data_IF_418080004349
#
_entry.id   IF_418080004349
#
_cell.length_a   1.000
_cell.length_b   1.000
_cell.length_c   1.000
_cell.angle_alpha   90.00
_cell.angle_beta   90.00
_cell.angle_gamma   90.00
#
_symmetry.space_group_name_H-M   'P 1'
#
loop_
_entity.id
_entity.type
_entity.pdbx_description
1 polymer ?
#
# COMPACT_ATOMS: atom_id res chain seq x y z
N UNK A 1 -17.43 2.98 1.47
CA UNK A 1 -16.57 3.01 2.52
C UNK A 1 -16.06 3.81 3.20
N UNK A 2 -15.58 3.48 4.58
CA UNK A 2 -14.95 4.34 5.04
C UNK A 2 -13.45 4.35 4.92
N UNK A 3 -12.58 5.66 5.04
CA UNK A 3 -10.87 5.65 5.15
C UNK A 3 -10.54 5.90 6.44
N UNK A 4 -9.56 5.66 7.20
CA UNK A 4 -8.88 5.86 8.32
C UNK A 4 -7.55 6.28 8.09
N UNK A 5 -6.78 7.12 8.74
CA UNK A 5 -5.25 7.21 8.91
C UNK A 5 -4.43 6.43 10.07
N UNK A 6 -3.38 5.35 9.48
CA UNK A 6 -2.70 4.72 10.13
C UNK A 6 -0.91 4.92 10.02
N UNK A 7 -0.83 4.66 10.82
CA UNK A 7 1.01 4.96 10.51
C UNK A 7 1.88 3.67 9.96
N UNK A 8 2.10 3.48 9.18
CA UNK A 8 2.76 2.36 8.73
C UNK A 8 4.42 2.61 8.49
N UNK A 9 5.23 1.70 8.12
CA UNK A 9 7.05 1.65 7.77
C UNK A 9 7.10 1.45 6.56
N UNK A 10 7.59 2.05 5.71
CA UNK A 10 7.62 1.60 3.73
C UNK A 10 8.78 1.07 4.01
N UNK A 11 9.56 -0.35 3.31
CA UNK A 11 10.61 -0.63 3.71
C UNK A 11 11.41 -0.45 2.25
N UNK A 12 12.50 -0.65 2.04
CA UNK A 12 13.86 -0.38 0.69
C UNK A 12 13.36 -1.81 0.49
N UNK A 13 13.56 -2.18 -1.00
CA UNK A 13 13.34 -3.54 -1.37
C UNK A 13 14.36 -4.82 -0.86
N UNK A 14 15.35 -4.56 0.09
CA UNK A 14 16.18 -5.43 0.65
C UNK A 14 15.67 -5.96 2.44
N UNK A 15 14.73 -4.37 2.78
CA UNK A 15 14.75 -4.83 4.30
C UNK A 15 15.27 -3.98 5.02
N UNK A 16 16.39 -3.26 4.86
CA UNK A 16 17.34 -2.83 5.30
C UNK A 16 17.07 -1.18 6.15
N UNK A 17 16.48 -0.21 5.10
CA UNK A 17 16.30 0.66 5.34
C UNK A 17 14.85 0.93 5.51
N UNK A 18 13.89 1.77 6.56
CA UNK A 18 12.89 1.60 6.77
C UNK A 18 12.06 3.47 6.96
N UNK A 19 11.32 3.59 6.31
CA UNK A 19 10.56 5.26 6.52
C UNK A 19 9.60 4.84 7.16
N UNK A 20 8.90 5.80 8.09
CA UNK A 20 7.28 5.99 8.82
C UNK A 20 6.93 6.95 8.33
N UNK A 21 5.36 6.03 7.66
CA UNK A 21 4.60 7.38 6.82
C UNK A 21 3.36 7.35 7.36
N UNK A 22 2.57 8.40 7.08
CA UNK A 22 1.35 8.50 7.57
C UNK A 22 0.63 7.46 6.41
N UNK A 23 -0.34 6.71 6.37
CA UNK A 23 -1.14 6.20 5.27
C UNK A 23 -2.59 6.04 5.39
N UNK A 24 -3.09 6.12 4.35
CA UNK A 24 -4.97 5.86 4.49
C UNK A 24 -4.86 4.63 4.15
N UNK A 25 -5.84 4.02 5.24
CA UNK A 25 -6.19 3.01 4.87
C UNK A 25 -7.42 2.80 4.11
N UNK A 26 -7.66 2.55 2.45
CA UNK A 26 -8.50 2.37 1.67
C UNK A 26 -8.92 1.05 0.76
N UNK A 27 -9.55 0.25 1.25
CA UNK A 27 -9.71 -1.04 -0.01
C UNK A 27 -10.35 -0.65 -0.73
N UNK A 28 -10.59 0.89 -1.45
CA UNK A 28 -11.27 1.16 -2.84
C UNK A 28 -9.97 1.17 -3.45
N UNK A 29 -8.67 1.33 -3.72
CA UNK A 29 -7.06 1.11 -4.10
C UNK A 29 -6.81 -0.35 -3.82
N UNK A 30 -6.54 -0.65 -5.10
CA UNK A 30 -6.53 -2.17 -5.54
C UNK A 30 -4.96 -2.57 -4.79
N UNK A 31 -3.58 -1.42 -4.99
CA UNK A 31 -2.47 -1.38 -4.74
C UNK A 31 -1.52 -0.39 -3.88
N UNK A 32 -0.97 -0.32 -3.21
CA UNK A 32 -0.53 0.51 -2.39
C UNK A 32 0.02 2.01 -2.70
N UNK A 33 -0.56 2.93 -3.07
CA UNK A 33 0.24 4.12 -3.43
C UNK A 33 0.85 4.93 -2.50
N UNK A 34 1.87 5.74 -3.04
CA UNK A 34 3.33 6.44 -2.36
C UNK A 34 3.68 7.27 -3.39
N UNK A 35 4.14 8.55 -3.05
CA UNK A 35 4.50 9.35 -4.12
C UNK A 35 6.16 9.04 -4.45
N UNK A 36 6.06 8.81 -5.58
CA UNK A 36 7.59 8.54 -6.14
C UNK A 36 8.88 9.19 -5.31
N UNK A 37 8.62 10.40 -5.25
CA UNK A 37 10.03 10.49 -4.61
C UNK A 37 10.29 9.90 -3.11
N UNK A 38 9.43 9.53 -2.62
CA UNK A 38 9.73 8.69 -1.45
C UNK A 38 9.95 7.26 -1.80
N UNK A 39 9.51 6.68 -2.86
CA UNK A 39 9.81 5.46 -3.53
C UNK A 39 11.24 4.93 -3.98
N UNK A 40 11.80 6.33 -4.51
CA UNK A 40 13.06 6.78 -4.86
C UNK A 40 13.90 6.89 -4.09
N UNK A 41 13.82 7.69 -2.94
CA UNK A 41 14.39 7.95 -2.11
C UNK A 41 15.09 6.34 -1.11
N UNK A 42 13.99 5.52 -1.15
CA UNK A 42 14.05 3.96 -1.07
C UNK A 42 14.58 2.44 -1.95
N UNK A 43 15.29 3.77 -3.26
CA UNK A 43 16.11 2.85 -4.09
C UNK A 43 14.70 1.82 -4.56
N UNK A 44 13.53 2.43 -4.85
CA UNK A 44 12.65 1.06 -5.49
C UNK A 44 12.55 1.45 -7.06
N UNK A 45 12.66 -0.06 -7.62
CA UNK A 45 12.98 0.07 -8.85
C UNK A 45 11.41 0.05 -9.66
N UNK A 46 11.53 0.70 -10.87
CA UNK A 46 10.05 0.51 -11.46
C UNK A 46 10.07 -0.48 -12.17
N UNK A 47 9.52 -1.53 -11.94
CA UNK A 47 9.09 -2.87 -12.19
C UNK A 47 8.96 -2.90 -14.32
N UNK A 48 6.97 -2.08 -14.21
CA UNK A 48 5.81 -2.22 -14.98
C UNK A 48 5.12 -1.29 -15.18
N UNK A 49 5.00 -0.70 -16.02
CA UNK A 49 4.06 0.07 -15.86
C UNK A 49 2.18 -0.33 -16.24
N UNK A 50 1.16 0.25 -15.93
CA UNK A 50 0.03 -0.20 -16.00
C UNK A 50 -1.42 0.88 -16.09
N UNK A 51 -2.16 0.65 -16.81
CA UNK A 51 -3.32 1.67 -16.88
C UNK A 51 -3.56 1.60 -15.24
N UNK A 52 -4.34 3.05 -14.86
CA UNK A 52 -5.36 2.64 -13.48
C UNK A 52 -6.38 3.26 -13.65
N UNK A 53 -7.70 3.48 -13.03
CA UNK A 53 -8.86 4.01 -13.65
C UNK A 53 -8.97 4.83 -12.15
N UNK A 54 -8.90 5.77 -11.88
CA UNK A 54 -8.83 7.02 -11.11
C UNK A 54 -10.67 7.15 -10.26
N UNK A 55 -10.83 7.49 -8.90
CA UNK A 55 -12.09 7.73 -8.51
C UNK A 55 -12.78 8.69 -9.04
N UNK A 56 -12.64 9.47 -9.93
CA UNK A 56 -13.19 10.59 -10.78
C UNK A 56 -13.62 9.73 -12.25
N UNK A 57 -12.87 9.26 -12.84
CA UNK A 57 -13.28 7.47 -14.25
C UNK A 57 -12.07 7.74 -14.74
N UNK A 58 -11.05 9.04 -14.61
CA UNK A 58 -9.94 9.04 -15.61
C UNK A 58 -8.97 8.33 -15.61
N UNK A 59 -8.54 7.48 -16.45
CA UNK A 59 -7.65 6.31 -16.87
C UNK A 59 -6.54 7.19 -16.63
N UNK A 60 -5.67 6.76 -16.57
CA UNK A 60 -3.77 7.11 -15.81
C UNK A 60 -3.21 5.90 -16.40
N UNK A 61 -1.65 6.28 -16.95
CA UNK A 61 -0.72 5.05 -16.60
C UNK A 61 0.40 5.86 -15.27
N UNK A 62 0.22 4.87 -14.29
CA UNK A 62 1.55 4.47 -13.67
C UNK A 62 2.70 3.52 -13.55
N UNK A 63 3.37 4.01 -13.08
CA UNK A 63 4.82 2.78 -12.90
C UNK A 63 4.28 2.12 -11.39
N UNK A 64 4.37 0.71 -11.11
CA UNK A 64 4.61 -0.12 -10.24
C UNK A 64 5.83 -0.75 -9.82
N UNK A 65 6.26 -1.03 -8.06
CA UNK A 65 7.31 -1.74 -7.88
C UNK A 65 7.31 -2.57 -6.93
N UNK A 66 8.27 -2.60 -6.20
CA UNK A 66 7.71 -3.76 -5.07
C UNK A 66 8.55 -2.88 -3.72
N UNK A 67 8.24 -3.30 -2.49
CA UNK A 67 8.38 -2.11 -1.32
C UNK A 67 8.04 -3.34 -0.32
N UNK A 68 8.64 -3.48 0.93
CA UNK A 68 8.22 -3.75 2.01
C UNK A 68 7.11 -2.60 2.75
N UNK A 69 6.38 -2.92 3.41
CA UNK A 69 5.22 -2.63 4.23
C UNK A 69 5.49 -3.39 5.46
N UNK A 70 5.27 -2.84 6.48
CA UNK A 70 5.24 -2.94 8.22
C UNK A 70 3.83 -2.36 8.99
N UNK A 71 3.23 -2.77 9.09
CA UNK A 71 2.40 -2.41 9.95
C UNK A 71 1.75 -3.79 11.07
N UNK A 72 1.67 -2.65 12.44
CA UNK A 72 0.57 -3.67 13.59
C UNK A 72 1.58 -5.11 13.60
N UNK A 73 3.06 -5.06 13.76
CA UNK A 73 3.78 -5.87 14.21
C UNK A 73 3.78 -7.05 12.82
N UNK A 74 3.28 -6.93 11.65
CA UNK A 74 2.77 -7.70 10.29
C UNK A 74 4.21 -7.02 9.31
N UNK A 75 4.60 -7.78 8.45
CA UNK A 75 5.67 -7.22 7.54
C UNK A 75 5.22 -8.55 6.01
N UNK A 76 5.13 -7.62 5.00
CA UNK A 76 4.54 -8.57 3.57
C UNK A 76 5.36 -7.07 2.51
N UNK A 77 5.96 -7.93 1.84
CA UNK A 77 6.29 -7.40 0.34
C UNK A 77 4.86 -7.02 -0.11
N UNK A 78 5.17 -5.86 -0.93
CA UNK A 78 4.03 -5.60 -1.92
C UNK A 78 3.91 -4.95 -3.43
N UNK A 79 3.64 -5.09 -3.61
CA UNK A 79 2.97 -3.65 -5.18
C UNK A 79 2.89 -2.68 -4.34
N UNK A 80 3.47 -1.34 -5.04
CA UNK A 80 3.84 -0.02 -4.94
C UNK A 80 3.10 0.52 -6.29
N UNK A 81 2.15 1.62 -6.54
CA UNK A 81 2.54 2.46 -7.60
C UNK A 81 3.03 4.03 -7.36
N UNK A 82 3.67 4.00 -8.15
CA UNK A 82 4.44 5.11 -8.21
C UNK A 82 3.21 6.77 -8.40
N UNK A 83 3.11 7.58 -7.56
CA UNK A 83 2.02 8.38 -7.30
C UNK A 83 2.50 9.63 -7.42
N UNK A 84 1.54 10.74 -7.50
CA UNK A 84 2.29 11.71 -7.38
C UNK A 84 2.54 12.73 -6.41
N UNK A 85 3.77 13.46 -6.56
CA UNK A 85 3.76 14.35 -5.73
C UNK A 85 2.77 15.23 -4.75
N UNK A 86 2.80 14.82 -3.20
CA UNK A 86 2.10 15.75 -2.24
C UNK A 86 0.82 15.06 -2.39
N UNK A 87 0.21 13.70 -3.04
CA UNK A 87 -0.71 12.86 -2.20
C UNK A 87 -0.50 12.22 -1.14
N UNK A 88 -1.45 12.00 -0.62
CA UNK A 88 -1.35 10.88 0.65
C UNK A 88 -1.05 9.36 0.15
N UNK A 89 -0.30 8.63 1.10
CA UNK A 89 -0.19 7.17 0.88
C UNK A 89 -0.93 6.80 0.94
N UNK A 90 -1.52 6.14 0.06
CA UNK A 90 -2.89 4.90 0.14
C UNK A 90 -2.07 3.60 0.10
N UNK A 91 -2.83 2.77 1.35
CA UNK A 91 -2.47 1.48 1.87
C UNK A 91 -3.74 0.91 1.12
N UNK A 92 -3.61 0.20 0.03
CA UNK A 92 -4.59 -0.75 -0.55
C UNK A 92 -4.42 -2.30 -0.17
N UNK A 93 -5.65 -3.01 -0.94
CA UNK A 93 -6.16 -3.69 -0.75
C UNK A 93 -4.98 -4.84 -0.99
N UNK A 94 -4.44 -4.56 -1.71
CA UNK A 94 -3.25 -5.95 -1.86
C UNK A 94 -2.67 -5.78 -0.88
N UNK A 95 -1.97 -5.03 -0.09
CA UNK A 95 -0.70 -5.03 0.67
C UNK A 95 -1.88 -5.96 2.39
N UNK A 96 -3.03 -4.96 2.50
CA UNK A 96 -4.17 -5.34 3.80
C UNK A 96 -4.17 -6.82 4.13
N UNK A 97 -4.56 -7.47 2.42
CA UNK A 97 -4.33 -8.92 2.18
C UNK A 97 -3.05 -10.05 2.27
N UNK A 98 -2.10 -9.36 2.10
CA UNK A 98 -0.38 -10.15 2.48
C UNK A 98 -0.02 -9.85 3.81
N UNK A 99 -0.61 -8.25 4.23
CA UNK A 99 -0.41 -8.72 5.79
C UNK A 99 -1.27 -9.35 6.41
N UNK A 100 -2.34 -9.59 5.87
CA UNK A 100 -3.75 -10.55 6.91
C UNK A 100 -4.17 -9.63 7.64
N UNK A 101 -4.73 -8.43 7.33
CA UNK A 101 -5.34 -7.67 8.15
C UNK A 101 -6.41 -6.90 7.13
N UNK A 102 -7.33 -6.21 7.79
CA UNK A 102 -8.84 -5.63 6.98
C UNK A 102 -9.10 -4.30 8.20
N UNK A 103 -9.27 -3.38 7.09
CA UNK A 103 -9.88 -1.64 7.82
C UNK A 103 -11.24 -2.17 8.34
N UNK A 104 -11.09 -1.64 9.72
CA UNK A 104 -12.10 -1.18 10.65
C UNK A 104 -12.82 -0.17 10.22
N UNK A 105 -13.47 0.68 9.61
CA UNK A 105 -13.57 1.92 9.34
C UNK A 105 -14.33 2.96 10.60
N UNK A 106 -15.05 2.21 11.01
CA UNK A 106 -15.57 2.82 12.08
C UNK A 106 -15.16 2.89 13.59
N UNK A 107 -14.01 2.00 13.52
CA UNK A 107 -13.11 1.79 14.80
C UNK A 107 -12.09 2.17 14.37
N UNK A 108 -11.87 2.70 13.48
CA UNK A 108 -10.40 3.69 12.59
C UNK A 108 -9.35 2.79 12.92
N UNK A 109 -8.98 1.89 12.79
CA UNK A 109 -8.45 0.74 13.24
C UNK A 109 -8.06 -0.54 11.91
N UNK A 110 -6.88 -1.06 11.94
CA UNK A 110 -6.56 -2.32 11.02
C UNK A 110 -6.90 -3.46 12.18
N UNK A 111 -7.61 -4.72 11.74
CA UNK A 111 -7.94 -5.93 12.24
C UNK A 111 -7.24 -6.89 12.24
N UNK A 112 -6.57 -7.91 12.54
CA UNK A 112 -6.18 -9.01 12.41
C UNK A 112 -7.06 -9.97 11.49
N UNK A 113 -6.85 -10.62 10.50
CA UNK A 113 -7.61 -11.56 9.95
C UNK A 113 -6.72 -12.92 9.50
N UNK A 114 -7.80 -13.90 9.49
CA UNK A 114 -6.96 -15.21 9.02
C UNK A 114 -6.45 -15.15 7.90
N UNK A 115 -5.50 -15.99 7.39
CA UNK A 115 -5.51 -15.77 5.39
C UNK A 115 -6.30 -17.44 5.55
N UNK A 116 -6.85 -17.05 4.54
CA UNK A 116 -8.08 -18.45 3.57
C UNK A 116 -6.98 -19.00 2.73
N UNK A 117 -6.62 -20.14 3.08
CA UNK A 117 -6.13 -21.84 2.00
C UNK A 117 -7.58 -22.13 1.97
N UNK A 118 -8.24 -22.40 0.73
CA UNK A 118 -9.16 -22.84 0.31
C UNK A 118 -8.77 -24.09 0.02
N UNK A 119 -8.78 -25.03 0.35
CA UNK A 119 -8.35 -26.42 0.02
C UNK A 119 -9.45 -27.36 0.17
N UNK A 120 -10.23 -28.28 -0.72
CA UNK A 120 -11.15 -29.27 0.18
C UNK A 120 -11.48 -30.11 -0.98
#
# INVERSE_FOLDING_TARGET
MGTFRVVIEIGDPTGVRWLEVEAVADTGATYTSVPANILEDLSVVRHVAASFVLADGREVQRDIGHAWIRVGGRSAITLVVFGEPGAPVLLGAHALEGLRLAADPVGRRLVPVPALLLTG
#
